data_IF_632665593434
#
_entry.id   IF_632665593434
#
_cell.length_a   1.000
_cell.length_b   1.000
_cell.length_c   1.000
_cell.angle_alpha   90.00
_cell.angle_beta   90.00
_cell.angle_gamma   90.00
#
_symmetry.space_group_name_H-M   'P 1'
#
loop_
_entity.id
_entity.type
_entity.pdbx_description
1 polymer ?
#
# COMPACT_ATOMS: atom_id res chain seq x y z
N UNK A 1 38.30 -4.58 45.65
CA UNK A 1 36.75 -4.90 46.42
C UNK A 1 35.60 -3.88 44.73
N UNK A 2 36.37 -2.24 44.57
CA UNK A 2 36.27 -1.41 43.95
C UNK A 2 35.81 -1.94 42.02
N UNK A 3 36.61 -2.69 41.85
CA UNK A 3 36.57 -2.92 39.91
C UNK A 3 35.40 -4.29 40.33
N UNK A 4 34.92 -4.95 40.69
CA UNK A 4 34.37 -5.54 41.43
C UNK A 4 32.45 -5.06 41.13
N UNK A 5 32.39 -3.88 41.57
CA UNK A 5 31.02 -3.10 41.90
C UNK A 5 31.12 -2.60 40.39
N UNK A 6 32.63 -1.78 39.96
CA UNK A 6 31.56 -1.04 38.45
C UNK A 6 31.55 -1.98 37.51
N UNK A 7 32.23 -3.37 37.52
CA UNK A 7 31.97 -4.41 36.45
C UNK A 7 30.15 -5.08 36.59
N UNK A 8 30.19 -4.98 37.96
CA UNK A 8 28.25 -5.29 38.06
C UNK A 8 27.40 -4.20 37.78
N UNK A 9 28.13 -2.71 38.19
CA UNK A 9 26.68 -1.68 37.50
C UNK A 9 27.06 -1.40 35.92
N UNK A 10 28.25 -1.59 35.17
CA UNK A 10 28.12 -1.77 33.95
C UNK A 10 27.42 -2.67 33.08
N UNK A 11 27.35 -3.78 33.75
CA UNK A 11 26.58 -5.11 33.50
C UNK A 11 25.14 -4.66 33.58
N UNK A 12 24.67 -3.75 34.80
CA UNK A 12 23.55 -3.60 34.88
C UNK A 12 23.25 -2.49 34.06
N UNK A 13 23.82 -1.50 33.57
CA UNK A 13 23.45 -1.02 32.97
C UNK A 13 22.96 -0.98 31.22
N UNK A 14 23.98 -1.93 30.93
CA UNK A 14 24.11 -2.64 29.52
C UNK A 14 22.90 -3.31 29.36
N UNK A 15 22.30 -4.23 30.42
CA UNK A 15 21.12 -5.01 30.72
C UNK A 15 19.69 -3.69 30.12
N UNK A 16 19.48 -2.72 30.85
CA UNK A 16 18.38 -1.77 31.01
C UNK A 16 18.08 -1.21 29.62
N UNK A 17 19.46 -0.89 29.14
CA UNK A 17 19.59 -0.20 27.79
C UNK A 17 19.13 -1.03 26.74
N UNK A 18 19.67 -2.28 26.95
CA UNK A 18 18.96 -3.27 25.69
C UNK A 18 17.67 -3.96 25.94
N UNK A 19 16.92 -3.78 27.26
CA UNK A 19 15.67 -3.95 27.19
C UNK A 19 14.60 -2.87 26.96
N UNK A 20 15.46 -1.61 27.35
CA UNK A 20 14.85 -0.18 26.73
C UNK A 20 14.54 -0.31 25.17
N UNK A 21 15.60 -0.99 24.51
CA UNK A 21 15.89 -0.73 22.71
C UNK A 21 14.53 -2.15 22.12
N UNK A 22 14.83 -3.04 23.27
CA UNK A 22 13.91 -4.09 22.61
C UNK A 22 12.37 -4.05 22.96
N UNK A 23 11.82 -2.68 24.05
CA UNK A 23 10.81 -2.39 24.34
C UNK A 23 9.68 -1.08 23.36
N UNK A 24 10.73 -0.33 22.97
CA UNK A 24 10.85 0.58 21.47
C UNK A 24 10.38 0.00 20.37
N UNK A 25 11.43 -1.17 19.95
CA UNK A 25 11.22 -1.99 18.74
C UNK A 25 9.93 -2.68 18.67
N UNK A 26 9.76 -3.31 20.26
CA UNK A 26 7.83 -4.00 19.82
C UNK A 26 7.02 -2.97 19.88
N UNK A 27 7.15 -1.97 20.50
CA UNK A 27 6.46 -0.73 20.69
C UNK A 27 5.81 -0.33 18.90
N UNK A 28 6.59 -0.09 18.57
CA UNK A 28 6.94 -0.06 16.73
C UNK A 28 6.12 -0.63 16.09
N UNK A 29 6.71 -1.97 16.53
CA UNK A 29 5.96 -3.27 15.35
C UNK A 29 4.26 -3.66 15.46
N UNK A 30 4.05 -3.58 17.07
CA UNK A 30 2.91 -3.35 17.47
C UNK A 30 1.93 -2.29 16.84
N UNK A 31 2.78 -0.98 16.86
CA UNK A 31 2.07 -0.35 15.83
C UNK A 31 1.23 -0.28 14.75
N UNK A 32 2.34 -0.84 14.21
CA UNK A 32 2.07 -1.59 12.59
C UNK A 32 1.14 -2.39 12.69
N UNK A 33 0.74 -3.17 13.78
CA UNK A 33 -0.26 -4.01 13.72
C UNK A 33 -1.45 -3.55 14.15
N UNK A 34 -1.43 -2.71 14.93
CA UNK A 34 -2.92 -1.46 15.07
C UNK A 34 -4.04 -1.67 13.82
N UNK A 35 -5.56 -2.14 14.36
CA UNK A 35 -6.55 -1.96 13.46
C UNK A 35 -6.33 -0.24 12.47
N UNK A 36 -6.02 0.60 12.79
CA UNK A 36 -5.65 1.81 12.23
C UNK A 36 -4.50 1.49 11.21
N UNK A 37 -3.74 1.38 11.22
CA UNK A 37 -2.52 1.14 10.11
C UNK A 37 -3.40 0.13 8.99
N UNK A 38 -3.96 -0.99 8.98
CA UNK A 38 -4.61 -1.85 8.21
C UNK A 38 -5.51 -1.89 7.75
N UNK A 39 -6.34 -0.72 8.07
CA UNK A 39 -7.34 0.59 7.17
C UNK A 39 -6.97 1.21 6.27
N UNK A 40 -5.99 1.97 6.65
CA UNK A 40 -5.30 2.73 5.56
C UNK A 40 -4.95 2.00 4.48
N UNK A 41 -4.50 0.92 4.85
CA UNK A 41 -3.28 0.49 3.72
C UNK A 41 -4.76 -0.59 2.55
N UNK A 42 -5.39 -1.05 3.62
CA UNK A 42 -7.01 -1.38 2.46
C UNK A 42 -7.42 -0.40 1.82
N UNK A 43 -8.10 0.76 2.40
CA UNK A 43 -8.27 2.19 1.51
C UNK A 43 -7.00 1.94 0.26
N UNK A 44 -5.95 2.41 0.56
CA UNK A 44 -5.08 2.61 -0.45
C UNK A 44 -5.00 1.82 -1.53
N UNK A 45 -4.78 -0.23 -0.94
CA UNK A 45 -5.43 -1.01 -2.35
C UNK A 45 -6.44 -0.73 -3.31
N UNK A 46 -7.45 -0.52 -2.18
CA UNK A 46 -9.05 0.03 -3.35
C UNK A 46 -8.90 0.91 -4.35
N UNK A 47 -8.35 2.26 -3.59
CA UNK A 47 -8.40 3.40 -4.47
C UNK A 47 -7.24 2.99 -5.87
N UNK A 48 -5.93 2.21 -5.51
CA UNK A 48 -5.09 1.87 -6.61
C UNK A 48 -6.25 1.09 -7.80
N UNK A 49 -6.73 -0.39 -7.26
CA UNK A 49 -7.34 -0.65 -8.07
C UNK A 49 -8.25 -0.23 -8.94
N UNK A 50 -9.32 0.61 -7.92
CA UNK A 50 -10.34 1.24 -8.78
C UNK A 50 -9.91 2.22 -9.62
N UNK A 51 -8.77 2.83 -9.52
CA UNK A 51 -8.02 4.00 -10.69
C UNK A 51 -7.82 3.31 -11.97
N UNK A 52 -7.16 1.84 -11.34
CA UNK A 52 -6.84 0.69 -12.91
C UNK A 52 -7.78 0.62 -13.66
N UNK A 53 -9.06 -0.32 -12.72
CA UNK A 53 -10.02 -0.09 -13.44
C UNK A 53 -10.90 0.37 -14.44
N UNK A 54 -11.01 2.15 -13.79
CA UNK A 54 -11.32 2.95 -14.07
C UNK A 54 -11.17 3.78 -15.74
N UNK A 55 -9.57 3.30 -15.78
CA UNK A 55 -8.93 3.95 -17.04
C UNK A 55 -8.67 2.31 -18.30
N UNK A 56 -9.23 1.44 -17.83
CA UNK A 56 -9.16 0.26 -18.44
C UNK A 56 -10.83 0.42 -18.85
N UNK A 57 -11.81 0.59 -18.12
CA UNK A 57 -12.95 0.71 -18.77
C UNK A 57 -13.32 1.67 -19.48
N UNK A 58 -12.70 2.72 -19.56
CA UNK A 58 -12.82 4.00 -20.30
C UNK A 58 -12.09 3.92 -21.70
N UNK A 59 -10.64 2.96 -22.08
CA UNK A 59 -10.15 2.51 -22.82
C UNK A 59 -11.34 1.50 -23.68
N UNK A 60 -11.84 0.81 -23.16
CA UNK A 60 -12.44 -0.28 -23.83
C UNK A 60 -13.95 0.43 -24.57
N UNK A 61 -15.25 1.23 -23.62
CA UNK A 61 -15.74 1.99 -23.80
C UNK A 61 -15.31 3.07 -25.33
N UNK A 62 -14.37 3.55 -25.61
CA UNK A 62 -13.90 4.05 -26.16
C UNK A 62 -13.40 3.24 -27.61
N UNK A 63 -12.67 2.30 -27.17
CA UNK A 63 -12.76 1.24 -28.46
C UNK A 63 -14.34 0.52 -28.90
N UNK A 64 -14.97 0.46 -28.35
CA UNK A 64 -16.67 0.10 -28.57
C UNK A 64 -16.89 1.29 -29.51
N UNK A 65 -16.99 2.74 -28.77
CA UNK A 65 -17.58 3.39 -29.68
C UNK A 65 -16.99 3.73 -31.21
N UNK A 66 -15.58 3.86 -30.72
CA UNK A 66 -14.76 3.70 -32.24
C UNK A 66 -15.30 2.50 -33.40
N UNK A 67 -15.59 1.30 -32.92
CA UNK A 67 -15.83 0.17 -33.84
C UNK A 67 -17.30 0.47 -34.28
N UNK A 68 -17.97 0.82 -33.12
CA UNK A 68 -19.49 1.17 -33.79
C UNK A 68 -19.84 2.04 -34.55
N UNK A 69 -18.41 3.51 -35.10
CA UNK A 69 -18.76 4.42 -35.71
C UNK A 69 -18.24 3.90 -37.01
N UNK A 70 -17.04 3.17 -37.00
CA UNK A 70 -16.73 2.37 -38.31
C UNK A 70 -17.49 1.56 -39.18
N UNK A 71 -18.59 0.75 -37.80
CA UNK A 71 -19.48 0.01 -38.47
C UNK A 71 -20.93 0.64 -39.71
N UNK A 72 -21.20 1.78 -38.45
CA UNK A 72 -22.16 2.49 -39.18
C UNK A 72 -21.60 2.75 -40.49
N UNK A 73 -20.89 3.64 -40.44
CA UNK A 73 -19.84 4.36 -41.45
C UNK A 73 -20.09 3.81 -42.85
N UNK A 74 -19.66 2.15 -42.77
CA UNK A 74 -19.74 1.27 -43.69
C UNK A 74 -21.02 0.87 -44.11
N UNK A 75 -21.83 0.72 -43.08
CA UNK A 75 -23.27 0.63 -43.66
C UNK A 75 -23.68 1.62 -44.79
N UNK A 76 -23.69 3.12 -44.21
CA UNK A 76 -23.85 4.23 -44.73
C UNK A 76 -23.52 4.19 -46.41
N UNK A 77 -22.11 3.64 -46.26
CA UNK A 77 -21.74 3.30 -47.62
C UNK A 77 -22.03 2.47 -49.16
N UNK A 78 -22.72 1.51 -48.50
CA UNK A 78 -23.09 0.48 -49.26
C UNK A 78 -24.52 1.04 -49.87
N UNK A 79 -25.08 2.04 -48.95
CA UNK A 79 -26.59 2.15 -50.21
C UNK A 79 -25.87 4.26 -49.94
N UNK A 80 -25.33 4.30 -51.29
CA UNK A 80 -25.41 5.18 -52.23
C UNK A 80 -27.20 5.94 -52.36
N UNK A 81 -27.30 6.79 -52.16
CA UNK A 81 -28.23 7.55 -52.26
C UNK A 81 -29.01 7.88 -53.74
#
# INVERSE_FOLDING_TARGET
MKHSFEVKTCRCKIITWLVMQASFLRQNSFNFLTPASHTGLIFFFFTVLGHWIADTSVAILLKINFAWFFMLSGILSLYPG
#
